data_IF_457274835109
#
_entry.id   IF_457274835109
#
_cell.length_a   1.000
_cell.length_b   1.000
_cell.length_c   1.000
_cell.angle_alpha   90.00
_cell.angle_beta   90.00
_cell.angle_gamma   90.00
#
_symmetry.space_group_name_H-M   'P 1'
#
loop_
_entity.id
_entity.type
_entity.pdbx_description
1 polymer ?
#
# COMPACT_ATOMS: atom_id res chain seq x y z
N UNK A 1 -3.39 0.43 -14.90
CA UNK A 1 -3.50 -1.04 -14.71
C UNK A 1 -2.24 -1.10 -13.38
N UNK A 2 -3.17 -1.72 -12.16
CA UNK A 2 -3.07 -1.77 -10.60
C UNK A 2 -1.49 -3.20 -10.62
N UNK A 3 -0.84 -3.05 -9.75
CA UNK A 3 -0.20 -3.99 -9.66
C UNK A 3 -0.77 -5.33 -8.79
N UNK A 4 -0.77 -6.21 -8.85
CA UNK A 4 -1.76 -7.64 -8.31
C UNK A 4 -1.40 -7.70 -6.82
N UNK A 5 -2.40 -7.80 -5.93
CA UNK A 5 -2.29 -7.43 -4.99
C UNK A 5 -2.18 -5.93 -3.80
N UNK A 6 -1.64 -4.69 -4.76
CA UNK A 6 -1.97 -3.58 -4.33
C UNK A 6 -3.46 -3.02 -4.03
N UNK A 7 -3.82 -2.89 -2.79
CA UNK A 7 -5.16 -2.64 -2.57
C UNK A 7 -5.67 -1.31 -2.61
N UNK A 8 -4.53 -0.33 -2.56
CA UNK A 8 -4.53 1.42 -2.55
C UNK A 8 -3.52 1.39 -2.35
N UNK A 9 -3.22 3.17 -2.69
CA UNK A 9 -2.32 3.91 -2.41
C UNK A 9 -2.39 5.12 -1.51
N UNK A 10 -1.69 5.11 -0.45
CA UNK A 10 -2.05 6.45 0.62
C UNK A 10 -0.79 7.31 0.51
N UNK A 11 -1.24 8.68 1.10
CA UNK A 11 -0.04 9.78 1.53
C UNK A 11 0.33 9.32 3.15
N UNK A 12 0.75 9.35 3.65
CA UNK A 12 1.12 9.52 5.06
C UNK A 12 2.34 9.64 5.71
N UNK A 13 2.89 9.14 7.17
CA UNK A 13 4.04 9.86 7.69
C UNK A 13 4.60 8.56 8.05
N UNK A 14 6.18 8.52 7.50
CA UNK A 14 7.20 7.49 8.03
C UNK A 14 7.97 8.25 8.45
N UNK A 15 8.39 8.11 9.85
CA UNK A 15 9.69 9.39 10.52
C UNK A 15 9.14 10.04 10.76
N UNK A 16 8.24 10.99 10.86
CA UNK A 16 8.45 12.27 10.66
C UNK A 16 8.51 13.32 9.37
N UNK A 17 8.57 12.57 8.14
CA UNK A 17 8.16 13.11 6.82
C UNK A 17 7.26 12.04 5.89
N UNK A 18 6.81 13.17 5.03
CA UNK A 18 5.62 13.00 4.04
C UNK A 18 6.15 11.77 3.51
N UNK A 19 5.11 10.13 3.56
CA UNK A 19 5.62 9.31 2.62
C UNK A 19 4.38 8.48 1.67
N UNK A 20 4.30 7.88 0.80
CA UNK A 20 4.01 7.35 0.21
C UNK A 20 3.47 5.74 0.67
N UNK A 21 2.26 5.62 1.18
CA UNK A 21 2.08 4.26 1.60
C UNK A 21 1.52 3.37 0.94
N UNK A 22 2.08 2.40 -0.13
CA UNK A 22 1.39 1.31 -0.45
C UNK A 22 0.42 0.31 0.27
N UNK A 23 -1.04 0.16 -0.05
CA UNK A 23 -1.39 -0.89 1.07
C UNK A 23 -1.56 -2.03 0.26
N UNK A 24 -1.40 -3.01 0.66
CA UNK A 24 -1.29 -4.04 0.16
C UNK A 24 -2.00 -5.55 0.73
N UNK A 25 -3.08 -6.34 0.23
CA UNK A 25 -3.89 -7.14 1.00
C UNK A 25 -2.82 -8.32 1.60
N UNK A 26 -1.81 -8.55 0.85
CA UNK A 26 -0.90 -9.07 1.77
C UNK A 26 0.79 -8.69 1.60
N UNK A 27 2.00 -8.78 2.33
CA UNK A 27 3.07 -8.81 2.03
C UNK A 27 3.71 -9.65 1.42
N UNK A 28 3.63 -10.28 0.11
CA UNK A 28 4.46 -11.37 -0.09
C UNK A 28 5.83 -10.54 -0.88
N UNK A 29 6.71 -11.54 -0.52
CA UNK A 29 8.06 -11.37 -1.16
C UNK A 29 8.44 -11.02 -2.80
N UNK A 30 7.58 -11.46 -3.46
CA UNK A 30 7.35 -10.59 -5.06
C UNK A 30 7.09 -9.38 -5.16
N UNK A 31 5.85 -9.15 -4.46
CA UNK A 31 5.40 -7.91 -3.99
C UNK A 31 5.97 -6.61 -3.18
N UNK A 32 6.65 -7.25 -2.79
CA UNK A 32 7.59 -6.42 -1.86
C UNK A 32 9.54 -6.25 -3.04
N UNK A 33 9.59 -7.13 -3.59
CA UNK A 33 10.84 -6.86 -4.78
C UNK A 33 10.22 -6.14 -6.06
N UNK A 34 8.80 -5.82 -6.10
CA UNK A 34 8.14 -5.08 -7.39
C UNK A 34 8.00 -3.58 -6.52
N UNK A 35 8.02 -3.44 -5.68
CA UNK A 35 7.98 -2.06 -4.69
C UNK A 35 8.89 -1.55 -4.35
N UNK A 36 9.43 0.03 -5.33
CA UNK A 36 10.43 0.61 -4.74
C UNK A 36 10.08 1.17 -3.70
N UNK A 37 11.62 1.46 -2.84
CA UNK A 37 11.43 1.39 -1.27
C UNK A 37 11.62 2.94 -1.38
N UNK A 38 11.71 4.02 -2.80
CA UNK A 38 11.77 5.60 -2.94
C UNK A 38 10.82 6.18 -4.49
N UNK A 39 10.25 6.82 -4.40
CA UNK A 39 9.83 7.33 -5.32
C UNK A 39 9.58 9.04 -5.72
N UNK A 40 9.93 9.61 -6.41
CA UNK A 40 10.21 10.74 -6.57
C UNK A 40 10.75 11.53 -5.08
N UNK A 41 11.89 10.97 -4.56
CA UNK A 41 12.43 11.82 -3.15
C UNK A 41 11.74 11.14 -2.11
N UNK A 42 10.61 10.95 -2.03
CA UNK A 42 9.69 10.39 -1.04
C UNK A 42 9.52 8.73 -0.70
N UNK A 43 9.79 8.58 0.71
CA UNK A 43 9.93 7.37 0.76
C UNK A 43 8.64 6.36 0.67
N UNK A 44 8.93 5.08 0.16
CA UNK A 44 7.59 4.64 0.37
C UNK A 44 7.68 3.00 1.19
N UNK A 45 6.85 2.97 1.60
CA UNK A 45 6.40 1.84 2.87
C UNK A 45 5.39 1.10 2.69
N UNK A 46 5.05 0.21 3.11
CA UNK A 46 4.16 -0.88 2.50
C UNK A 46 3.71 -1.53 3.54
N UNK A 47 2.39 -0.92 3.49
CA UNK A 47 1.31 -1.53 4.73
C UNK A 47 0.35 -3.02 4.51
N UNK A 48 0.16 -3.79 4.99
CA UNK A 48 -0.39 -5.17 4.98
C UNK A 48 -2.05 -4.49 5.79
N UNK A 49 -3.03 -4.15 5.09
CA UNK A 49 -4.49 -3.84 5.78
C UNK A 49 -5.18 -5.04 5.33
N UNK A 50 -5.43 -6.51 4.19
CA UNK A 50 -5.85 -7.57 4.61
C UNK A 50 -6.91 -7.04 2.96
N UNK A 51 -7.89 -7.71 2.74
CA UNK A 51 -8.48 -7.68 1.88
C UNK A 51 -9.71 -6.25 1.97
N UNK A 52 -9.94 -5.25 1.24
CA UNK A 52 -10.64 -4.32 1.80
C UNK A 52 -12.06 -4.82 0.23
N UNK A 53 -13.29 -4.83 1.74
CA UNK A 53 -14.33 -5.16 1.22
C UNK A 53 -15.51 -4.13 1.06
N UNK A 54 -15.78 -4.16 0.21
CA UNK A 54 -17.46 -2.85 0.52
C UNK A 54 -17.90 -3.05 1.78
N UNK A 55 -18.93 -1.81 1.76
CA UNK A 55 -20.10 -2.01 3.14
C UNK A 55 -20.81 -3.53 3.14
N UNK A 56 -21.20 -3.92 3.81
CA UNK A 56 -22.26 -4.94 4.21
C UNK A 56 -23.38 -4.35 3.62
N UNK A 57 -24.22 -4.94 2.82
CA UNK A 57 -25.60 -4.56 1.99
C UNK A 57 -26.32 -4.25 3.52
N UNK A 58 -26.98 -2.99 3.63
CA UNK A 58 -28.25 -2.64 4.65
C UNK A 58 -29.25 -3.49 4.03
N UNK A 59 -29.54 -5.07 4.51
CA UNK A 59 -30.57 -5.09 4.25
C UNK A 59 -32.45 -4.73 5.20
#
# INVERSE_FOLDING_TARGET
MALPGVVGIAIGECEGKPCIKVLVASKTKELLGKIPSTYKGHKVAVDEVGEIRGPRPIR
#
